data_IF_008904570486
#
_entry.id   IF_008904570486
#
_cell.length_a   1.000
_cell.length_b   1.000
_cell.length_c   1.000
_cell.angle_alpha   90.00
_cell.angle_beta   90.00
_cell.angle_gamma   90.00
#
_symmetry.space_group_name_H-M   'P 1'
#
loop_
_entity.id
_entity.type
_entity.pdbx_description
1 polymer ?
#
# COMPACT_ATOMS: atom_id res chain seq x y z
N UNK A 1 31.72 15.39 -25.92
CA UNK A 1 31.01 14.29 -26.10
C UNK A 1 31.97 13.18 -25.35
N UNK A 2 31.18 13.09 -24.00
CA UNK A 2 32.16 11.51 -22.98
C UNK A 2 30.91 10.90 -22.31
N UNK A 3 30.73 9.71 -23.13
CA UNK A 3 29.88 8.59 -22.74
C UNK A 3 30.65 8.06 -20.94
N UNK A 4 30.27 8.74 -20.26
CA UNK A 4 30.47 7.36 -18.85
C UNK A 4 29.53 6.32 -18.92
N UNK A 5 30.24 5.40 -19.21
CA UNK A 5 29.53 3.93 -18.53
C UNK A 5 29.75 3.12 -17.48
N UNK A 6 28.93 3.65 -16.43
CA UNK A 6 29.57 3.05 -15.28
C UNK A 6 28.84 2.06 -15.23
N UNK A 7 29.86 0.38 -15.84
CA UNK A 7 29.49 -0.83 -15.67
C UNK A 7 30.30 -1.67 -14.82
N UNK A 8 29.62 -1.50 -13.30
CA UNK A 8 30.13 -2.60 -12.20
C UNK A 8 30.51 -3.99 -13.00
N UNK A 9 30.26 -4.36 -13.93
CA UNK A 9 30.89 -5.30 -15.05
C UNK A 9 32.46 -5.33 -15.37
N UNK A 10 33.00 -4.19 -14.87
CA UNK A 10 34.71 -4.30 -15.74
C UNK A 10 35.53 -4.85 -14.45
N UNK A 11 34.84 -4.57 -13.17
CA UNK A 11 35.88 -4.78 -11.75
C UNK A 11 36.57 -6.41 -11.72
N UNK A 12 35.30 -7.24 -12.37
CA UNK A 12 35.57 -8.89 -11.92
C UNK A 12 36.68 -9.21 -13.11
N UNK A 13 37.13 -8.47 -13.89
CA UNK A 13 38.13 -9.05 -15.31
C UNK A 13 39.27 -9.22 -14.99
N UNK A 14 39.93 -8.17 -13.77
CA UNK A 14 41.08 -8.21 -13.36
C UNK A 14 41.79 -8.48 -12.16
N UNK A 15 41.01 -9.69 -11.64
CA UNK A 15 41.93 -10.76 -11.30
C UNK A 15 42.23 -12.01 -11.72
N UNK A 16 42.76 -12.26 -13.15
CA UNK A 16 43.25 -13.18 -13.49
C UNK A 16 44.78 -13.21 -12.73
N UNK A 17 45.03 -14.17 -12.64
CA UNK A 17 46.08 -15.41 -11.91
C UNK A 17 46.78 -15.42 -10.73
N UNK A 18 45.89 -16.07 -9.98
CA UNK A 18 47.06 -17.35 -8.89
C UNK A 18 46.01 -18.26 -8.57
N UNK A 19 45.28 -19.04 -9.50
CA UNK A 19 44.74 -20.61 -9.05
C UNK A 19 45.64 -21.21 -8.20
N UNK A 20 45.64 -21.34 -6.56
CA UNK A 20 46.10 -22.08 -6.22
C UNK A 20 45.04 -23.06 -5.45
N UNK A 21 45.14 -24.28 -6.22
CA UNK A 21 43.93 -25.26 -6.08
C UNK A 21 43.87 -26.02 -4.45
N UNK A 22 43.89 -25.12 -3.22
CA UNK A 22 44.31 -25.46 -1.94
C UNK A 22 42.52 -25.70 -1.92
N UNK A 23 41.99 -27.18 -1.28
CA UNK A 23 40.76 -27.55 -1.12
C UNK A 23 40.00 -26.60 0.19
N UNK A 24 40.88 -26.02 0.85
CA UNK A 24 40.79 -24.77 1.97
C UNK A 24 40.27 -23.46 0.96
N UNK A 25 40.82 -23.21 0.27
CA UNK A 25 40.50 -22.14 -0.69
C UNK A 25 39.06 -21.77 -1.21
N UNK A 26 38.98 -22.95 -1.81
CA UNK A 26 37.69 -23.65 -2.76
C UNK A 26 36.16 -23.85 -1.83
N UNK A 27 36.73 -24.06 -0.10
CA UNK A 27 35.50 -24.04 0.87
C UNK A 27 35.29 -22.55 1.27
N UNK A 28 36.33 -21.62 1.38
CA UNK A 28 35.87 -20.24 1.71
C UNK A 28 35.36 -19.36 0.39
N UNK A 29 35.77 -19.79 -0.56
CA UNK A 29 35.02 -18.79 -1.93
C UNK A 29 33.47 -19.41 -1.70
N UNK A 30 33.33 -20.82 -1.95
CA UNK A 30 31.86 -21.35 -1.83
C UNK A 30 30.72 -20.59 -0.69
N UNK A 31 31.62 -20.82 0.89
CA UNK A 31 31.13 -20.17 1.88
C UNK A 31 30.41 -18.60 1.79
N UNK A 32 31.57 -17.62 0.89
CA UNK A 32 31.20 -16.88 0.90
C UNK A 32 30.09 -16.46 -0.38
N UNK A 33 30.45 -17.02 -1.37
CA UNK A 33 29.27 -17.01 -2.64
C UNK A 33 27.89 -16.98 -2.19
N UNK A 34 28.15 -18.68 -1.01
CA UNK A 34 26.82 -18.92 -0.13
C UNK A 34 26.00 -17.87 0.83
N UNK A 35 26.93 -17.30 1.80
CA UNK A 35 26.37 -16.45 2.51
C UNK A 35 25.88 -14.91 1.34
N UNK A 36 26.66 -14.34 0.02
CA UNK A 36 26.43 -13.39 -0.53
C UNK A 36 24.93 -13.79 -0.95
N UNK A 37 24.40 -14.84 -1.25
CA UNK A 37 23.07 -15.33 -1.85
C UNK A 37 21.87 -15.06 -0.91
N UNK A 38 22.54 -15.44 0.48
CA UNK A 38 21.11 -14.87 1.36
C UNK A 38 20.56 -14.06 1.77
N UNK A 39 21.51 -12.53 0.92
CA UNK A 39 21.15 -11.59 1.43
C UNK A 39 20.06 -10.57 0.30
N UNK A 40 19.93 -11.44 -0.77
CA UNK A 40 18.98 -10.93 -1.40
C UNK A 40 17.03 -11.27 -0.98
N UNK A 41 17.00 -11.42 0.61
CA UNK A 41 15.54 -10.97 0.64
C UNK A 41 15.28 -9.31 0.45
N UNK A 42 14.69 -9.36 -1.04
CA UNK A 42 14.12 -8.29 -1.40
C UNK A 42 13.31 -7.89 -0.67
N UNK A 43 12.93 -6.77 0.28
CA UNK A 43 11.97 -6.26 0.66
C UNK A 43 11.17 -6.25 -0.20
N UNK A 44 10.54 -6.83 -0.86
CA UNK A 44 9.30 -6.59 -1.62
C UNK A 44 8.15 -5.30 -0.86
N UNK A 45 8.41 -4.48 -1.48
CA UNK A 45 7.79 -3.58 -1.02
C UNK A 45 6.33 -3.88 -0.93
N UNK A 46 5.65 -4.10 0.01
CA UNK A 46 4.34 -5.27 -0.22
C UNK A 46 3.40 -3.92 -0.78
N UNK A 47 2.86 -3.80 -2.08
CA UNK A 47 1.90 -3.07 -2.76
C UNK A 47 0.44 -2.82 -1.86
N UNK A 48 -0.31 -2.16 -1.85
CA UNK A 48 -1.34 -1.40 -1.19
C UNK A 48 -2.48 -1.61 -1.78
N UNK A 49 -2.62 -2.28 -2.61
CA UNK A 49 -3.89 -2.79 -4.01
C UNK A 49 -4.11 -4.23 -3.28
N UNK A 50 -5.69 -4.85 -3.43
CA UNK A 50 -6.19 -5.72 -2.72
C UNK A 50 -7.02 -4.97 -1.67
N UNK A 51 -7.81 -5.79 -0.90
CA UNK A 51 -8.85 -5.94 0.03
C UNK A 51 -8.50 -6.05 1.76
N UNK A 52 -8.78 -4.67 1.68
CA UNK A 52 -8.43 -3.95 3.18
C UNK A 52 -9.66 -4.33 4.03
N UNK A 53 -9.95 -5.17 5.22
CA UNK A 53 -11.01 -5.13 6.24
C UNK A 53 -10.98 -3.87 7.37
N UNK A 54 -11.60 -3.01 7.46
CA UNK A 54 -11.83 -2.01 8.47
C UNK A 54 -11.19 -2.25 10.10
N UNK A 55 -10.87 -1.37 10.73
CA UNK A 55 -10.60 -1.57 12.22
C UNK A 55 -11.67 -2.62 12.96
N UNK A 56 -12.68 -1.85 12.95
CA UNK A 56 -13.85 -2.44 13.73
C UNK A 56 -14.45 -3.28 12.76
N UNK A 57 -14.24 -4.05 11.97
CA UNK A 57 -14.98 -5.08 10.70
C UNK A 57 -16.27 -4.67 10.23
N UNK A 58 -16.72 -3.20 10.41
CA UNK A 58 -17.83 -2.85 9.35
C UNK A 58 -17.76 -3.04 8.08
N UNK A 59 -16.49 -2.75 7.21
CA UNK A 59 -16.46 -2.91 5.82
C UNK A 59 -15.28 -3.62 5.44
N UNK A 60 -15.19 -3.73 3.85
CA UNK A 60 -14.33 -4.30 3.24
C UNK A 60 -14.05 -3.22 2.09
N UNK A 61 -13.18 -2.47 1.98
CA UNK A 61 -12.20 -1.86 0.76
C UNK A 61 -11.69 -2.47 -0.14
N UNK A 62 -11.67 -1.73 -1.07
CA UNK A 62 -10.86 -3.03 -1.93
C UNK A 62 -9.94 -1.47 -2.56
N UNK A 63 -8.73 -1.47 -2.45
CA UNK A 63 -7.74 -0.24 -3.10
C UNK A 63 -7.25 -0.73 -4.24
N UNK A 64 -7.29 -0.20 -5.00
CA UNK A 64 -6.93 0.14 -6.68
C UNK A 64 -6.33 1.12 -7.41
N UNK A 65 -5.70 1.09 -8.52
CA UNK A 65 -4.87 1.80 -9.28
C UNK A 65 -5.52 2.53 -9.93
N UNK A 66 -5.63 3.66 -10.38
CA UNK A 66 -6.52 4.32 -11.29
C UNK A 66 -4.97 5.23 -12.06
N UNK A 67 -5.01 5.36 -13.49
CA UNK A 67 -3.78 5.86 -13.61
C UNK A 67 -2.58 6.11 -12.57
N UNK A 68 -2.14 7.27 -12.32
CA UNK A 68 -1.08 7.37 -11.56
C UNK A 68 -1.64 7.52 -10.09
N UNK A 69 -3.36 7.42 -9.76
CA UNK A 69 -3.86 7.53 -8.84
C UNK A 69 -4.45 6.01 -7.68
N UNK A 70 -4.16 6.12 -6.61
CA UNK A 70 -4.59 4.70 -5.75
C UNK A 70 -6.38 5.51 -5.44
N UNK A 71 -6.94 4.73 -5.24
CA UNK A 71 -8.97 4.67 -4.89
C UNK A 71 -8.76 3.90 -4.21
N UNK A 72 -10.39 3.87 -3.58
CA UNK A 72 -10.29 2.69 -2.45
C UNK A 72 -12.03 2.72 -2.70
N UNK A 73 -12.60 1.35 -2.69
CA UNK A 73 -14.14 1.71 -2.86
C UNK A 73 -14.80 0.55 -1.63
N UNK A 74 -15.66 0.33 -1.45
CA UNK A 74 -16.23 -0.04 -0.28
C UNK A 74 -16.78 -1.30 -1.42
N UNK A 75 -16.40 -2.77 -0.58
CA UNK A 75 -17.06 -3.88 -1.17
C UNK A 75 -17.46 -5.05 -0.89
N UNK A 76 -17.54 -5.21 0.51
CA UNK A 76 -18.53 -5.68 1.22
C UNK A 76 -18.41 -4.82 2.58
N UNK A 77 -19.48 -5.04 3.28
CA UNK A 77 -20.49 -4.64 4.54
C UNK A 77 -21.14 -5.66 5.23
N UNK A 78 -20.45 -5.53 6.63
CA UNK A 78 -20.98 -6.41 7.92
C UNK A 78 -22.18 -6.32 7.65
N UNK A 79 -23.00 -5.47 7.90
CA UNK A 79 -24.47 -4.87 7.99
C UNK A 79 -24.60 -4.22 6.62
N UNK A 80 -25.21 -4.81 5.24
CA UNK A 80 -26.08 -4.18 4.36
C UNK A 80 -26.87 -3.37 3.98
N UNK A 81 -27.74 -3.61 5.12
CA UNK A 81 -29.07 -3.31 5.16
C UNK A 81 -29.79 -2.84 6.34
N UNK A 82 -30.69 -2.15 6.29
CA UNK A 82 -31.61 -1.85 7.70
C UNK A 82 -31.99 -2.99 8.13
N UNK A 83 -32.64 -3.40 9.24
CA UNK A 83 -33.42 -4.34 9.91
C UNK A 83 -34.67 -4.70 8.65
N UNK A 84 -35.24 -3.71 7.48
CA UNK A 84 -36.50 -3.86 6.98
C UNK A 84 -35.71 -4.40 5.42
N UNK A 85 -34.40 -4.67 5.26
CA UNK A 85 -33.64 -5.19 4.24
C UNK A 85 -33.41 -4.31 3.05
N UNK A 86 -33.43 -2.87 3.55
CA UNK A 86 -32.70 -1.43 2.68
C UNK A 86 -31.44 -1.63 2.68
N UNK A 87 -30.99 -1.27 1.91
CA UNK A 87 -29.51 -1.03 1.39
C UNK A 87 -29.29 0.22 2.42
N UNK A 88 -27.92 0.68 2.81
CA UNK A 88 -27.87 1.80 3.73
C UNK A 88 -27.38 2.58 2.38
N UNK A 89 -27.62 3.81 2.61
CA UNK A 89 -27.32 4.68 1.46
C UNK A 89 -26.74 6.10 2.02
N UNK A 90 -26.20 6.43 1.55
CA UNK A 90 -24.91 8.11 1.76
C UNK A 90 -25.86 9.11 2.29
N UNK A 91 -26.58 8.70 3.42
CA UNK A 91 -27.49 10.09 3.89
C UNK A 91 -26.97 11.05 4.39
N UNK A 92 -25.58 11.32 4.94
CA UNK A 92 -25.03 12.30 5.55
C UNK A 92 -24.50 13.08 4.47
N UNK A 93 -24.54 12.90 3.38
CA UNK A 93 -23.87 13.59 2.17
C UNK A 93 -24.33 15.07 2.34
N UNK A 94 -23.36 15.98 1.70
CA UNK A 94 -23.66 17.33 2.13
C UNK A 94 -24.50 17.55 1.06
N UNK A 95 -24.23 16.67 0.01
CA UNK A 95 -24.61 16.78 -1.98
C UNK A 95 -26.16 15.94 -1.49
N UNK A 96 -27.38 16.74 -1.42
CA UNK A 96 -28.64 16.12 -1.71
C UNK A 96 -28.73 14.92 -2.78
N UNK A 97 -28.08 15.41 -3.57
CA UNK A 97 -27.95 14.56 -5.16
C UNK A 97 -27.40 13.02 -4.71
N UNK A 98 -26.59 12.45 -3.87
CA UNK A 98 -25.80 11.97 -3.74
C UNK A 98 -26.42 11.18 -2.39
N UNK A 99 -27.34 11.17 -1.84
CA UNK A 99 -27.69 10.77 -0.80
C UNK A 99 -28.48 9.64 -1.01
N UNK A 100 -29.00 9.38 -1.75
CA UNK A 100 -29.69 8.26 -2.32
C UNK A 100 -28.62 7.24 -2.69
N UNK A 101 -27.44 7.46 -3.29
CA UNK A 101 -26.61 6.38 -3.70
C UNK A 101 -26.35 5.35 -2.11
N UNK A 102 -25.74 4.16 -2.71
CA UNK A 102 -26.09 3.26 -1.74
C UNK A 102 -24.41 3.11 -1.09
N UNK A 103 -23.70 2.89 0.30
CA UNK A 103 -22.48 2.59 0.76
C UNK A 103 -21.87 1.68 -0.22
N UNK A 104 -22.48 0.40 -0.54
CA UNK A 104 -21.82 -0.25 -0.98
C UNK A 104 -21.63 -0.02 -2.14
N UNK A 105 -20.23 -0.58 -3.37
CA UNK A 105 -19.91 0.28 -4.27
C UNK A 105 -19.41 1.71 -3.99
N UNK A 106 -19.97 2.17 -2.77
CA UNK A 106 -18.75 3.78 -2.77
C UNK A 106 -17.64 3.88 -2.77
N UNK A 107 -17.15 4.83 -3.41
CA UNK A 107 -15.58 5.24 -3.30
C UNK A 107 -15.17 6.05 -2.12
N UNK A 108 -14.29 5.50 -1.24
CA UNK A 108 -14.38 6.16 0.16
C UNK A 108 -12.47 6.63 0.05
N UNK A 109 -11.93 6.55 -0.23
CA UNK A 109 -10.58 6.83 -1.29
C UNK A 109 -10.17 7.52 -2.64
N UNK A 110 -9.74 8.46 -2.15
CA UNK A 110 -9.78 9.19 -3.45
C UNK A 110 -8.37 9.79 -3.74
N UNK A 111 -7.82 9.38 -5.03
CA UNK A 111 -6.53 10.85 -5.39
C UNK A 111 -5.15 10.59 -4.43
N UNK A 112 -5.39 9.31 -4.42
CA UNK A 112 -3.49 9.36 -3.85
C UNK A 112 -2.70 9.08 -3.98
N UNK A 113 -1.62 9.37 -4.20
CA UNK A 113 -0.40 9.31 -4.86
C UNK A 113 0.92 8.39 -4.12
N UNK A 114 1.58 7.77 -4.95
CA UNK A 114 2.79 6.89 -4.20
C UNK A 114 4.11 7.51 -4.03
N UNK A 115 4.30 7.97 -2.81
CA UNK A 115 6.10 8.49 -2.13
C UNK A 115 6.37 7.67 -1.68
N UNK A 116 7.37 6.61 -2.22
CA UNK A 116 8.09 5.88 -2.00
C UNK A 116 7.75 4.83 -1.06
N UNK A 117 7.27 4.48 0.33
CA UNK A 117 6.66 3.50 0.96
C UNK A 117 5.38 3.98 1.49
N UNK A 118 4.67 5.05 1.13
CA UNK A 118 3.50 6.41 1.85
C UNK A 118 3.08 6.20 0.16
N UNK A 119 1.72 6.74 0.42
CA UNK A 119 0.62 6.90 -0.63
C UNK A 119 -0.07 8.25 0.74
N UNK A 120 0.02 9.89 -0.03
CA UNK A 120 -0.34 10.66 0.66
C UNK A 120 -1.46 11.26 -0.78
N UNK A 121 -1.72 12.70 -0.30
CA UNK A 121 -2.19 13.71 -1.07
C UNK A 121 -3.52 13.36 -1.54
N UNK A 122 -4.12 12.61 -1.03
CA UNK A 122 -5.55 11.97 -1.30
C UNK A 122 -6.32 12.55 -0.32
N UNK A 123 -7.56 11.76 -0.72
CA UNK A 123 -9.09 12.57 0.26
C UNK A 123 -9.35 10.85 0.95
N UNK A 124 -10.30 11.22 1.97
CA UNK A 124 -10.88 9.76 2.89
C UNK A 124 -12.71 10.50 3.08
N UNK A 125 -13.71 9.66 2.33
CA UNK A 125 -14.53 9.90 2.89
C UNK A 125 -15.19 9.23 3.54
N UNK A 126 -15.93 9.90 4.88
CA UNK A 126 -16.65 9.31 5.69
C UNK A 126 -18.20 8.98 5.73
N UNK A 127 -18.87 8.29 5.20
CA UNK A 127 -20.29 8.29 5.05
C UNK A 127 -21.09 8.37 6.23
N UNK A 128 -20.56 8.19 7.51
CA UNK A 128 -21.06 7.96 8.56
C UNK A 128 -21.39 9.35 9.15
N UNK A 129 -20.69 10.02 8.77
CA UNK A 129 -20.75 12.06 9.04
C UNK A 129 -20.93 12.62 7.78
N UNK A 130 -20.38 12.46 6.50
CA UNK A 130 -20.72 12.86 5.71
C UNK A 130 -19.34 14.08 5.08
N UNK A 131 -18.59 13.21 5.52
CA UNK A 131 -17.28 14.73 6.13
C UNK A 131 -15.96 13.92 4.98
N UNK A 132 -15.28 14.81 4.44
CA UNK A 132 -14.19 14.36 3.70
C UNK A 132 -13.01 14.99 4.29
N UNK A 133 -11.85 13.98 4.75
CA UNK A 133 -10.54 14.66 5.40
C UNK A 133 -9.76 14.12 4.68
N UNK A 134 -8.11 14.75 4.61
CA UNK A 134 -7.04 14.80 4.23
C UNK A 134 -6.56 13.16 4.27
N UNK A 135 -6.19 12.34 3.42
CA UNK A 135 -5.68 11.01 4.04
C UNK A 135 -3.95 10.99 3.17
N UNK A 136 -3.51 9.62 4.00
CA UNK A 136 -2.50 9.18 3.72
C UNK A 136 -2.47 8.14 4.80
N UNK A 137 -1.59 6.55 3.69
CA UNK A 137 -1.47 5.59 3.64
C UNK A 137 -0.63 5.31 4.00
N UNK A 138 0.41 4.01 4.84
CA UNK A 138 1.76 2.98 4.66
C UNK A 138 1.22 2.07 4.86
N UNK A 139 1.67 0.86 4.08
CA UNK A 139 1.94 -0.62 4.27
C UNK A 139 2.71 -0.75 5.40
N UNK A 140 2.52 -1.76 6.60
CA UNK A 140 3.22 -2.33 7.00
C UNK A 140 2.87 -3.74 7.40
N UNK A 141 3.40 -4.37 6.52
CA UNK A 141 3.24 -6.09 6.46
C UNK A 141 1.64 -6.34 6.00
N UNK A 142 0.86 -7.26 6.69
CA UNK A 142 -0.34 -7.03 6.69
C UNK A 142 -1.14 -5.88 7.42
N UNK A 143 -0.93 -4.80 7.61
CA UNK A 143 -1.48 -3.97 7.75
C UNK A 143 -1.71 -2.80 7.27
N UNK A 144 -2.52 -1.76 6.36
CA UNK A 144 -2.30 -0.98 6.20
C UNK A 144 -2.98 0.41 7.28
N UNK A 145 -2.15 1.22 7.47
CA UNK A 145 -1.96 2.40 7.98
C UNK A 145 -3.01 3.69 7.78
N UNK A 146 -4.10 3.68 8.06
CA UNK A 146 -4.84 4.80 7.18
C UNK A 146 -4.93 6.09 7.99
N UNK A 147 -4.10 7.08 7.48
CA UNK A 147 -4.89 8.34 8.37
C UNK A 147 -5.40 9.69 7.68
N UNK A 148 -6.07 9.86 8.45
CA UNK A 148 -7.44 10.54 8.06
C UNK A 148 -7.22 11.78 8.88
N UNK A 149 -7.32 13.12 8.13
CA UNK A 149 -6.91 14.57 9.10
C UNK A 149 -7.40 15.40 8.66
N UNK A 150 -8.11 16.42 9.14
CA UNK A 150 -8.66 17.66 9.07
C UNK A 150 -7.43 19.06 8.32
N UNK A 151 -6.35 19.14 8.84
CA UNK A 151 -5.45 19.31 7.92
C UNK A 151 -4.49 18.63 6.74
N UNK A 152 -3.89 19.56 5.70
CA UNK A 152 -3.34 18.70 4.95
C UNK A 152 -1.80 18.22 5.35
N UNK A 153 -1.56 19.07 6.51
CA UNK A 153 -0.43 18.30 7.16
C UNK A 153 -0.46 17.01 7.99
N UNK A 154 -1.34 16.75 8.12
CA UNK A 154 -1.66 15.46 9.28
C UNK A 154 -1.46 15.74 10.47
N UNK A 155 -1.40 16.80 10.76
CA UNK A 155 -1.07 17.45 12.11
C UNK A 155 -2.58 16.61 12.97
N UNK A 156 -3.50 17.39 12.82
CA UNK A 156 -4.88 17.18 13.62
C UNK A 156 -5.79 15.53 12.79
N UNK A 157 -5.15 14.63 13.31
CA UNK A 157 -5.97 13.29 12.40
C UNK A 157 -6.23 12.24 13.64
N UNK A 158 -6.32 11.49 12.39
CA UNK A 158 -6.37 9.71 13.69
C UNK A 158 -6.24 8.84 12.85
N UNK A 159 -4.97 8.01 13.03
CA UNK A 159 -4.96 6.78 12.40
C UNK A 159 -5.75 5.42 12.46
N UNK A 160 -6.33 4.81 11.51
CA UNK A 160 -7.01 3.47 11.86
C UNK A 160 -5.75 2.25 11.25
N UNK A 161 -6.30 1.15 11.53
CA UNK A 161 -5.34 -0.22 11.33
C UNK A 161 -6.42 -0.64 10.40
N UNK A 162 -6.35 -1.30 8.94
CA UNK A 162 -6.96 -1.81 8.07
C UNK A 162 -5.66 -3.01 7.94
N UNK A 163 -6.75 -4.14 8.20
CA UNK A 163 -6.55 -5.68 8.20
C UNK A 163 -6.13 -6.20 6.65
N UNK A 164 -5.13 -7.00 5.92
CA UNK A 164 -5.37 -7.66 4.48
C UNK A 164 -6.23 -8.97 4.13
N UNK A 165 -7.19 -8.90 3.40
CA UNK A 165 -7.91 -9.65 3.14
C UNK A 165 -7.00 -10.53 2.61
N UNK A 166 -6.34 -12.09 2.89
CA UNK A 166 -5.40 -12.71 1.94
C UNK A 166 -6.49 -13.70 0.84
N UNK A 167 -6.63 -13.90 -0.15
CA UNK A 167 -7.41 -14.36 -1.51
C UNK A 167 -6.68 -15.82 -1.09
#
# INVERSE_FOLDING_TARGET
MQLRCGCIFCLILLQGTLFDNSPSIMKKIILTVALAAMSFVGAFAQDVLGKWKLEDGSAIVEVYKEGDHYNGRVVWLAEPTDPNGVPYKDAMNPDPKLQSREIMGLNMLHGLKKDGNKYGNGMIYDPNNGKTYYCSMKVDGDILKVHGSLDKKGWVGRTMDWYRIKE
#
